data_IF_201245497493
#
_entry.id   IF_201245497493
#
_cell.length_a   1.000
_cell.length_b   1.000
_cell.length_c   1.000
_cell.angle_alpha   90.00
_cell.angle_beta   90.00
_cell.angle_gamma   90.00
#
_symmetry.space_group_name_H-M   'P 1'
#
loop_
_entity.id
_entity.type
_entity.pdbx_description
1 polymer ?
#
# COMPACT_ATOMS: atom_id res chain seq x y z
N UNK A 1 -5.92 5.76 -20.88
CA UNK A 1 -6.36 3.49 -21.22
C UNK A 1 -7.41 3.74 -20.10
N UNK A 2 -8.99 3.53 -20.73
CA UNK A 2 -9.63 3.69 -20.11
C UNK A 2 -9.66 2.85 -18.93
N UNK A 3 -9.75 2.80 -17.75
CA UNK A 3 -10.11 1.79 -17.04
C UNK A 3 -10.94 0.22 -17.29
N UNK A 4 -10.51 -1.30 -16.74
CA UNK A 4 -11.29 -2.02 -17.06
C UNK A 4 -12.90 -2.35 -16.13
N UNK A 5 -13.46 -2.44 -16.84
CA UNK A 5 -15.17 -2.15 -16.05
C UNK A 5 -15.46 -3.22 -14.77
N UNK A 6 -14.02 -3.57 -14.15
CA UNK A 6 -14.51 -4.62 -13.07
C UNK A 6 -13.31 -4.43 -12.23
N UNK A 7 -12.60 -2.97 -12.20
CA UNK A 7 -11.54 -2.49 -11.07
C UNK A 7 -12.35 -2.10 -10.27
N UNK A 8 -12.03 -2.50 -8.89
CA UNK A 8 -11.88 -2.22 -7.23
C UNK A 8 -12.62 -0.47 -6.99
N UNK A 9 -12.64 0.37 -6.34
CA UNK A 9 -12.52 1.54 -6.01
C UNK A 9 -11.24 1.83 -5.36
N UNK A 10 -10.44 2.87 -5.77
CA UNK A 10 -8.87 3.47 -5.55
C UNK A 10 -8.52 3.00 -4.03
N UNK A 11 -7.66 2.05 -4.00
CA UNK A 11 -7.14 1.90 -2.03
C UNK A 11 -5.78 2.26 -2.30
N UNK A 12 -5.21 2.13 -1.11
CA UNK A 12 -3.70 2.93 -0.78
C UNK A 12 -2.89 1.57 -1.02
N UNK A 13 -1.49 2.39 -1.53
CA UNK A 13 -0.23 1.46 -2.36
C UNK A 13 0.83 1.14 -1.26
N UNK A 14 0.83 -0.32 -0.60
CA UNK A 14 1.47 -0.74 0.08
C UNK A 14 2.75 -0.95 -0.10
N UNK A 15 3.92 -1.46 0.35
CA UNK A 15 5.61 -1.38 -0.01
C UNK A 15 6.05 -2.44 0.94
N UNK A 16 6.39 -1.98 2.10
CA UNK A 16 6.90 -2.75 2.99
C UNK A 16 6.82 -2.67 4.48
N UNK A 17 6.59 -3.64 5.26
CA UNK A 17 6.38 -3.45 7.02
C UNK A 17 7.90 -4.03 7.54
N UNK A 18 7.88 -2.91 8.67
CA UNK A 18 8.74 -3.25 9.70
C UNK A 18 8.37 -3.49 10.80
N UNK A 19 9.10 -4.57 11.85
CA UNK A 19 9.15 -4.56 13.39
C UNK A 19 9.86 -4.90 14.11
N UNK A 20 9.87 -6.20 14.93
CA UNK A 20 10.49 -5.98 15.93
C UNK A 20 12.18 -6.23 15.28
N UNK A 21 13.33 -5.54 16.07
CA UNK A 21 14.48 -5.58 15.44
C UNK A 21 14.55 -4.67 14.06
N UNK A 22 13.99 -4.39 13.27
CA UNK A 22 13.76 -3.34 11.61
C UNK A 22 13.73 -4.79 11.12
N UNK A 23 13.36 -6.32 11.64
CA UNK A 23 13.38 -7.15 10.53
C UNK A 23 11.19 -6.63 10.04
N UNK A 24 11.26 -7.16 8.52
CA UNK A 24 10.30 -7.41 7.92
C UNK A 24 9.80 -7.86 6.74
N UNK A 25 8.57 -7.59 5.92
CA UNK A 25 8.31 -8.17 4.40
C UNK A 25 7.92 -7.13 3.49
N UNK A 26 8.04 -7.31 2.55
CA UNK A 26 7.05 -6.70 1.34
C UNK A 26 6.26 -7.54 0.77
N UNK A 27 5.27 -6.72 -0.27
CA UNK A 27 4.57 -7.52 -1.23
C UNK A 27 4.91 -7.26 -2.73
N UNK A 28 5.17 -7.71 -4.03
CA UNK A 28 5.28 -7.22 -4.96
C UNK A 28 4.16 -6.01 -5.57
N UNK A 29 4.71 -4.96 -6.11
CA UNK A 29 3.83 -3.57 -6.95
C UNK A 29 2.70 -4.26 -7.18
N UNK A 30 2.96 -5.65 -7.92
CA UNK A 30 2.04 -5.60 -9.11
C UNK A 30 0.95 -7.11 -8.44
N UNK A 31 0.79 -7.67 -7.05
CA UNK A 31 0.47 -8.31 -6.35
C UNK A 31 -0.93 -7.76 -6.23
N UNK A 32 -1.97 -8.10 -5.84
CA UNK A 32 -3.33 -7.72 -5.45
C UNK A 32 -2.85 -7.18 -3.53
N UNK A 33 -2.12 -8.10 -2.87
CA UNK A 33 -1.82 -7.44 -1.51
C UNK A 33 -0.83 -6.43 -1.52
N UNK A 34 -0.68 -5.70 -2.26
CA UNK A 34 0.14 -4.38 -2.23
C UNK A 34 -0.81 -3.64 -2.33
N UNK A 35 -1.91 -4.10 -2.45
CA UNK A 35 -3.15 -2.77 -2.30
C UNK A 35 -4.51 -2.66 -1.44
N UNK A 36 -4.27 -2.06 -0.59
CA UNK A 36 -4.98 -2.22 0.96
C UNK A 36 -5.88 -1.03 0.90
N UNK A 37 -7.21 -1.76 0.88
CA UNK A 37 -8.63 -0.96 0.95
C UNK A 37 -8.65 -0.07 2.04
N UNK A 38 -8.11 -0.62 3.15
CA UNK A 38 -8.52 0.61 4.20
C UNK A 38 -6.82 1.17 4.80
N UNK A 39 -6.82 2.51 4.67
CA UNK A 39 -5.35 2.94 4.85
C UNK A 39 -5.49 2.84 6.90
N UNK A 40 -4.52 2.04 7.27
CA UNK A 40 -3.62 2.14 8.61
C UNK A 40 -2.54 2.68 8.93
N UNK A 41 -1.81 3.69 9.50
CA UNK A 41 -0.17 3.57 9.81
C UNK A 41 0.93 2.48 10.30
N UNK A 42 0.09 1.40 11.14
CA UNK A 42 0.60 0.34 10.84
C UNK A 42 -0.65 -0.96 10.62
N UNK A 43 -0.62 -1.39 9.36
CA UNK A 43 -1.58 -2.39 9.45
C UNK A 43 -1.21 -3.75 9.86
N UNK A 44 -0.77 -4.06 10.80
CA UNK A 44 -0.37 -5.39 11.60
C UNK A 44 0.11 -5.34 13.09
N UNK A 45 0.18 -6.33 13.51
CA UNK A 45 0.16 -7.00 14.61
C UNK A 45 1.20 -8.18 14.90
N UNK A 46 2.07 -7.65 16.36
CA UNK A 46 3.17 -8.34 16.60
C UNK A 46 2.50 -9.04 17.58
N UNK A 47 3.05 -10.62 17.68
CA UNK A 47 2.58 -11.34 18.54
C UNK A 47 3.79 -12.23 18.39
N UNK A 48 3.85 -12.73 20.20
CA UNK A 48 5.20 -13.75 20.44
C UNK A 48 4.61 -14.79 20.67
N UNK A 49 5.93 -16.21 20.99
CA UNK A 49 5.27 -17.49 21.30
C UNK A 49 4.68 -17.42 22.41
N UNK A 50 4.53 -16.87 23.32
CA UNK A 50 3.53 -16.78 24.89
C UNK A 50 2.45 -16.54 24.71
N UNK A 51 1.80 -16.21 23.76
CA UNK A 51 0.29 -15.98 23.22
C UNK A 51 0.06 -14.74 23.09
N UNK A 52 1.01 -13.33 23.41
CA UNK A 52 0.72 -11.89 23.79
C UNK A 52 0.84 -11.43 22.43
N UNK A 53 0.32 -10.24 22.18
CA UNK A 53 0.00 -9.93 20.94
C UNK A 53 -0.02 -8.40 21.44
N UNK A 54 0.72 -7.48 20.62
CA UNK A 54 0.45 -5.97 20.97
C UNK A 54 1.35 -5.09 19.74
N UNK A 55 0.88 -3.69 19.52
CA UNK A 55 1.10 -3.23 19.03
C UNK A 55 2.37 -2.00 19.50
N UNK A 56 3.37 -2.43 18.65
CA UNK A 56 4.77 -1.50 19.35
C UNK A 56 5.19 -0.21 18.31
N UNK A 57 5.94 0.69 19.06
CA UNK A 57 6.14 1.94 18.80
C UNK A 57 7.09 2.15 17.11
N UNK A 58 8.28 0.96 17.52
CA UNK A 58 8.99 0.59 16.16
C UNK A 58 7.94 -0.43 15.34
N UNK A 59 7.34 -0.71 15.05
CA UNK A 59 6.45 -1.04 14.00
C UNK A 59 6.14 0.52 12.82
N UNK A 60 6.77 0.09 11.98
CA UNK A 60 6.38 0.99 10.79
C UNK A 60 5.81 0.45 9.19
N UNK A 61 5.29 1.19 8.91
CA UNK A 61 4.45 0.63 7.07
C UNK A 61 5.39 1.72 6.24
N UNK A 62 5.48 1.24 5.36
CA UNK A 62 5.99 1.83 4.12
C UNK A 62 5.02 1.88 3.00
N UNK A 63 4.68 3.21 2.12
CA UNK A 63 3.76 3.23 1.39
C UNK A 63 4.50 3.83 0.10
N UNK A 64 3.74 3.87 -1.00
CA UNK A 64 4.47 4.84 -2.19
C UNK A 64 3.47 6.13 -2.21
N UNK A 65 4.61 7.04 -2.47
CA UNK A 65 4.14 8.57 -2.28
C UNK A 65 3.71 8.85 -3.50
N UNK A 66 2.74 10.00 -3.29
CA UNK A 66 2.25 10.64 -4.51
C UNK A 66 3.15 11.37 -5.06
N UNK A 67 3.09 11.30 -6.14
CA UNK A 67 4.63 12.80 -6.88
C UNK A 67 3.47 13.26 -7.93
N UNK A 68 4.04 14.72 -8.35
CA UNK A 68 3.67 15.69 -9.03
C UNK A 68 4.42 15.23 -10.37
N UNK A 69 4.24 15.00 -11.68
CA UNK A 69 4.77 14.64 -12.47
C UNK A 69 5.71 15.77 -13.00
N UNK A 70 5.36 16.77 -12.82
CA UNK A 70 6.21 17.52 -13.22
C UNK A 70 7.46 18.20 -11.93
N UNK A 71 7.75 17.41 -11.45
CA UNK A 71 9.03 17.19 -9.89
C UNK A 71 9.11 16.06 -9.84
N UNK A 72 9.32 15.35 -10.73
CA UNK A 72 9.69 13.90 -10.79
C UNK A 72 11.34 13.79 -10.31
N UNK A 73 11.94 14.66 -10.96
CA UNK A 73 13.40 15.16 -11.12
C UNK A 73 14.19 15.95 -10.02
N UNK A 74 13.10 16.11 -9.72
CA UNK A 74 13.49 17.92 -8.98
C UNK A 74 13.73 17.02 -7.07
N UNK A 75 14.45 17.79 -6.87
CA UNK A 75 14.91 16.92 -5.42
C UNK A 75 13.64 17.17 -3.84
N UNK A 76 13.50 15.65 -3.99
CA UNK A 76 11.93 15.51 -2.83
C UNK A 76 11.91 16.79 -1.77
N UNK A 77 10.36 17.31 -1.26
CA UNK A 77 10.52 18.26 -0.54
C UNK A 77 10.16 17.05 0.51
N UNK A 78 11.01 17.49 1.82
CA UNK A 78 10.58 16.35 3.05
C UNK A 78 9.33 17.11 3.69
N UNK A 79 8.01 16.39 4.12
CA UNK A 79 7.07 16.74 5.02
C UNK A 79 6.72 15.35 6.17
N UNK A 80 6.17 16.01 7.24
CA UNK A 80 5.53 15.52 8.52
C UNK A 80 4.47 15.36 8.43
N UNK A 81 3.91 14.76 7.62
CA UNK A 81 1.99 14.93 7.65
C UNK A 81 1.28 13.88 8.97
N UNK A 82 0.62 14.45 9.64
CA UNK A 82 -0.22 13.58 10.61
C UNK A 82 -1.46 13.43 10.57
N UNK A 83 -2.11 12.67 10.76
CA UNK A 83 -3.67 12.87 11.01
C UNK A 83 -4.46 12.24 9.37
N UNK A 84 -5.88 12.68 9.21
CA UNK A 84 -5.76 12.05 8.11
C UNK A 84 -5.57 12.57 6.56
N UNK A 85 -4.10 13.15 7.07
CA UNK A 85 -3.88 14.50 5.60
C UNK A 85 -2.75 12.68 4.99
N UNK A 86 -2.91 11.91 5.88
CA UNK A 86 -1.97 11.08 5.17
C UNK A 86 -2.42 10.39 3.85
N UNK A 87 -3.72 10.22 3.88
CA UNK A 87 -4.32 9.58 2.88
C UNK A 87 -3.61 10.42 1.52
N UNK A 88 -3.64 11.50 1.26
CA UNK A 88 -3.62 12.66 0.14
C UNK A 88 -2.00 11.82 -0.60
N UNK A 89 -0.94 11.71 0.48
CA UNK A 89 0.23 11.93 0.26
C UNK A 89 0.16 10.35 0.01
N UNK A 90 -0.18 9.51 -0.20
CA UNK A 90 -0.09 7.85 -0.19
C UNK A 90 -0.67 7.86 -1.60
N UNK A 91 0.35 7.39 -2.58
CA UNK A 91 -0.09 6.88 -3.65
C UNK A 91 -0.89 5.97 -4.03
N UNK A 92 -2.29 6.04 -4.42
CA UNK A 92 -3.49 5.14 -4.73
C UNK A 92 -3.23 4.12 -5.75
N UNK A 93 -3.92 3.09 -5.64
CA UNK A 93 -3.58 1.54 -6.53
C UNK A 93 -5.14 1.30 -7.00
N UNK A 94 -5.06 0.05 -7.29
CA UNK A 94 -6.68 -0.62 -7.98
C UNK A 94 -6.28 -2.06 -8.52
N UNK A 95 -6.73 -2.77 -7.34
CA UNK A 95 -6.89 -4.30 -8.09
C UNK A 95 -7.57 -4.74 -9.20
N UNK A 96 -7.24 -5.14 -10.54
CA UNK A 96 -7.92 -5.40 -11.52
C UNK A 96 -8.17 -6.88 -11.70
N UNK A 97 -9.42 -7.32 -12.17
CA UNK A 97 -9.64 -8.88 -12.98
C UNK A 97 -9.71 -8.72 -13.87
N UNK A 98 -9.09 -9.47 -15.43
CA UNK A 98 -9.22 -9.79 -16.39
C UNK A 98 -10.81 -10.44 -16.47
N UNK A 99 -11.84 -9.51 -17.06
CA UNK A 99 -13.20 -10.05 -17.51
C UNK A 99 -12.97 -11.32 -18.59
N UNK A 100 -12.89 -12.65 -17.77
CA UNK A 100 -13.60 -13.38 -18.71
C UNK A 100 -14.57 -13.26 -19.62
N UNK A 101 -14.15 -13.42 -21.11
CA UNK A 101 -15.52 -13.47 -22.02
C UNK A 101 -15.39 -14.60 -22.61
N UNK A 102 -16.94 -15.18 -22.53
CA UNK A 102 -17.02 -16.15 -23.02
C UNK A 102 -16.99 -16.44 -24.55
N UNK A 103 -15.45 -16.56 -24.41
CA UNK A 103 -15.48 -16.56 -26.27
C UNK A 103 -13.96 -16.96 -26.45
N UNK A 104 -12.96 -17.41 -25.86
CA UNK A 104 -11.59 -17.90 -26.51
C UNK A 104 -11.72 -19.43 -26.49
N UNK A 105 -12.18 -19.98 -27.17
CA UNK A 105 -11.38 -21.09 -27.47
C UNK A 105 -11.06 -20.79 -29.15
N UNK A 106 -9.73 -20.36 -29.28
CA UNK A 106 -9.01 -21.17 -30.73
C UNK A 106 -8.79 -22.79 -30.59
#
# INVERSE_FOLDING_TARGET
>A
MPLPSTARPPSSQTVLQTGAGAEGSGQPLVSPGSCLEHFRQVPFIECHGRGTCNYFPDSYSFWLASLDPNHMFSKPVPQTVKGRLLENVISRCRVCRKAHGHGSVL
#
